data_IF_240517893822
#
_entry.id   IF_240517893822
#
_cell.length_a   1.000
_cell.length_b   1.000
_cell.length_c   1.000
_cell.angle_alpha   90.00
_cell.angle_beta   90.00
_cell.angle_gamma   90.00
#
_symmetry.space_group_name_H-M   'P 1'
#
loop_
_entity.id
_entity.type
_entity.pdbx_description
1 polymer ?
#
# COMPACT_ATOMS: atom_id res chain seq x y z
N UNK A 1 16.93 16.08 29.92
CA UNK A 1 15.94 15.81 29.71
C UNK A 1 15.46 14.66 30.19
N UNK A 2 14.31 14.26 30.39
CA UNK A 2 14.24 12.83 31.44
C UNK A 2 13.42 12.15 30.39
N UNK A 3 13.76 11.09 30.20
CA UNK A 3 13.61 9.57 29.69
C UNK A 3 11.61 9.45 30.38
N UNK A 4 11.01 9.43 29.69
CA UNK A 4 9.27 8.71 30.13
C UNK A 4 9.52 7.77 30.76
N UNK A 5 9.27 7.12 32.12
CA UNK A 5 9.17 6.11 32.68
C UNK A 5 7.67 5.56 33.31
N UNK A 6 6.56 4.61 33.05
CA UNK A 6 5.80 4.13 33.73
C UNK A 6 5.49 4.23 34.98
N UNK A 7 4.66 4.33 35.49
CA UNK A 7 3.38 5.04 35.04
C UNK A 7 3.17 6.15 35.02
N UNK A 8 2.43 6.63 33.67
CA UNK A 8 2.30 7.39 32.98
C UNK A 8 1.35 8.00 32.00
N UNK A 9 0.90 8.76 31.39
CA UNK A 9 0.25 8.87 29.92
C UNK A 9 1.48 9.04 28.43
N UNK A 10 1.30 8.58 27.86
CA UNK A 10 1.96 8.06 26.71
C UNK A 10 2.59 9.18 25.98
N UNK A 11 4.02 9.87 26.15
CA UNK A 11 4.11 11.14 25.21
C UNK A 11 4.13 10.97 23.89
N UNK A 12 3.85 10.17 23.43
CA UNK A 12 3.40 9.84 21.70
C UNK A 12 1.90 9.79 21.33
N UNK A 13 1.54 8.71 22.10
CA UNK A 13 -0.38 8.99 21.93
C UNK A 13 -1.36 9.40 22.96
N UNK A 14 -0.96 9.63 24.09
CA UNK A 14 -1.75 10.38 25.44
C UNK A 14 -2.17 8.86 26.09
N UNK A 15 -2.25 7.94 25.61
CA UNK A 15 -2.53 6.47 26.17
C UNK A 15 -1.92 6.28 27.92
N UNK A 16 -2.98 5.79 28.92
CA UNK A 16 -2.28 5.71 30.29
C UNK A 16 -1.29 4.76 30.24
N UNK A 17 -0.22 4.22 30.46
CA UNK A 17 0.85 3.55 30.29
C UNK A 17 1.16 2.92 31.99
N UNK A 18 0.54 1.38 32.46
CA UNK A 18 0.89 0.92 33.35
C UNK A 18 2.33 0.85 33.71
N UNK A 19 2.32 0.62 35.40
CA UNK A 19 3.72 0.41 36.01
C UNK A 19 4.46 -0.91 35.65
N UNK A 20 6.00 -0.84 35.08
CA UNK A 20 6.34 -1.94 34.62
C UNK A 20 6.17 -2.77 33.20
N UNK A 21 4.99 -1.90 32.22
CA UNK A 21 5.11 -1.80 31.11
C UNK A 21 6.74 -1.25 30.37
N UNK A 22 6.72 -2.89 29.22
CA UNK A 22 8.21 -2.22 28.52
C UNK A 22 7.72 -1.55 27.44
N UNK A 23 6.37 -1.33 26.79
CA UNK A 23 5.69 -0.65 25.45
C UNK A 23 4.43 -0.15 26.03
N UNK A 24 4.47 1.07 25.15
CA UNK A 24 2.73 1.46 25.31
C UNK A 24 1.75 0.27 24.48
N UNK A 25 0.77 -0.30 24.80
CA UNK A 25 0.04 -1.06 24.38
C UNK A 25 -0.58 -0.40 23.00
N UNK A 26 -0.93 0.75 22.83
CA UNK A 26 -1.45 1.16 22.01
C UNK A 26 -1.01 1.64 20.79
N UNK A 27 -0.06 2.39 20.90
CA UNK A 27 1.42 2.54 19.84
C UNK A 27 2.72 1.92 20.07
N UNK A 28 2.73 1.22 20.59
CA UNK A 28 4.11 0.64 20.88
C UNK A 28 5.53 1.03 21.28
N UNK A 29 5.26 2.40 21.54
CA UNK A 29 6.48 3.26 22.15
C UNK A 29 6.75 2.84 23.11
N UNK A 30 7.73 2.83 23.42
CA UNK A 30 8.86 2.42 24.28
C UNK A 30 9.95 3.08 25.04
N UNK A 31 11.12 2.64 25.58
CA UNK A 31 12.23 3.86 26.09
C UNK A 31 13.18 3.46 25.32
N UNK A 32 13.11 2.66 23.78
CA UNK A 32 14.34 2.74 22.93
C UNK A 32 13.71 3.53 21.55
N UNK A 33 12.26 3.69 21.33
CA UNK A 33 11.52 4.24 20.61
C UNK A 33 10.64 5.20 20.96
N UNK A 34 10.80 6.57 20.96
CA UNK A 34 9.52 7.50 21.20
C UNK A 34 9.35 7.78 22.63
N UNK A 35 10.04 7.03 23.60
CA UNK A 35 9.49 7.63 25.34
C UNK A 35 10.82 8.34 25.99
N UNK A 36 11.86 8.30 24.78
CA UNK A 36 13.40 9.05 24.97
C UNK A 36 12.85 10.18 24.05
N UNK A 37 13.59 11.12 24.57
CA UNK A 37 14.01 12.42 24.34
C UNK A 37 14.22 12.91 22.88
N UNK A 38 14.75 12.25 22.23
CA UNK A 38 15.83 11.94 21.24
C UNK A 38 15.29 11.89 19.48
N UNK A 39 13.78 10.86 19.86
CA UNK A 39 13.13 10.46 19.37
C UNK A 39 12.42 11.46 18.87
N UNK A 40 11.96 12.36 19.82
CA UNK A 40 10.64 13.06 19.63
C UNK A 40 11.43 14.44 18.65
N UNK A 41 12.73 14.48 18.04
CA UNK A 41 13.33 15.55 17.80
C UNK A 41 12.84 14.96 16.03
N UNK A 42 12.87 14.16 15.42
CA UNK A 42 12.63 13.78 14.39
C UNK A 42 11.13 13.16 13.93
N UNK A 43 10.04 13.89 14.35
CA UNK A 43 8.24 13.52 14.03
C UNK A 43 8.25 13.60 12.65
N UNK A 44 9.25 14.45 12.11
CA UNK A 44 8.89 14.94 10.57
C UNK A 44 9.38 13.48 10.25
N UNK A 45 8.76 12.79 9.23
CA UNK A 45 9.41 11.73 7.79
C UNK A 45 9.99 13.21 7.04
N UNK A 46 11.65 13.66 6.36
CA UNK A 46 12.11 14.07 6.09
C UNK A 46 11.54 13.30 4.59
N UNK A 47 10.70 13.82 4.40
CA UNK A 47 9.72 13.46 2.57
C UNK A 47 10.45 14.92 1.91
N UNK A 48 11.07 14.37 1.07
CA UNK A 48 11.53 15.80 0.15
C UNK A 48 10.29 16.03 0.16
N UNK A 49 10.08 17.24 0.14
CA UNK A 49 9.02 18.20 -0.38
C UNK A 49 8.38 18.27 -1.99
N UNK A 50 9.30 18.40 -2.64
CA UNK A 50 9.19 18.25 -3.90
C UNK A 50 9.68 16.92 -5.00
N UNK A 51 9.46 16.77 -5.90
CA UNK A 51 9.60 15.48 -6.67
C UNK A 51 9.27 14.25 -6.42
N UNK A 52 8.45 13.54 -5.75
CA UNK A 52 7.84 12.49 -5.81
C UNK A 52 7.24 12.10 -7.07
N UNK A 53 7.62 11.67 -8.04
CA UNK A 53 6.37 10.56 -8.89
C UNK A 53 5.98 9.56 -8.90
N UNK A 54 4.77 10.05 -8.55
CA UNK A 54 3.83 8.98 -8.11
C UNK A 54 3.69 8.01 -10.01
N UNK A 55 3.19 8.54 -10.23
CA UNK A 55 3.27 7.68 -11.51
C UNK A 55 4.71 6.67 -12.41
N UNK A 56 5.56 7.79 -11.98
CA UNK A 56 6.51 6.87 -12.40
C UNK A 56 7.19 5.94 -11.42
N UNK A 57 6.77 5.41 -10.09
CA UNK A 57 7.19 5.17 -8.88
C UNK A 57 6.25 3.92 -8.90
N UNK A 58 4.36 4.10 -9.70
CA UNK A 58 3.60 3.24 -9.77
C UNK A 58 4.46 2.15 -11.19
N UNK A 59 4.36 2.45 -12.53
CA UNK A 59 5.29 2.35 -13.48
C UNK A 59 6.41 1.17 -13.24
N UNK A 60 7.08 1.73 -12.49
CA UNK A 60 8.75 1.07 -12.32
C UNK A 60 8.24 -0.18 -11.15
N UNK A 61 7.45 -0.23 -10.39
CA UNK A 61 7.33 -1.18 -9.37
C UNK A 61 6.10 -2.12 -9.51
N UNK A 62 4.88 -1.77 -10.25
CA UNK A 62 3.68 -2.19 -10.51
C UNK A 62 3.42 -2.29 -11.72
N UNK A 63 4.09 -1.75 -12.76
CA UNK A 63 3.69 -1.97 -14.49
C UNK A 63 4.22 -3.00 -15.01
N UNK A 64 4.42 -3.55 -14.26
CA UNK A 64 4.71 -5.19 -14.73
C UNK A 64 3.81 -5.79 -15.53
N UNK A 65 4.04 -5.97 -16.47
CA UNK A 65 2.91 -6.57 -18.01
C UNK A 65 1.67 -6.38 -17.67
N UNK A 66 1.57 -4.70 -18.60
CA UNK A 66 0.00 -4.81 -19.65
C UNK A 66 0.21 -6.12 -20.54
N UNK A 67 -0.08 -7.28 -19.83
CA UNK A 67 -0.52 -8.16 -20.65
C UNK A 67 -0.93 -8.14 -22.07
N UNK A 68 0.26 -9.06 -22.84
CA UNK A 68 -0.10 -8.92 -24.41
C UNK A 68 -1.32 -8.60 -24.96
N UNK A 69 -1.75 -7.27 -24.53
CA UNK A 69 -3.61 -7.27 -25.33
C UNK A 69 -3.40 -7.28 -26.78
N UNK A 70 -2.17 -7.20 -27.62
CA UNK A 70 -2.23 -7.52 -28.80
C UNK A 70 -3.01 -9.21 -29.26
N UNK A 71 -2.88 -10.33 -27.91
CA UNK A 71 -3.27 -11.22 -28.46
C UNK A 71 -4.25 -12.25 -28.11
N UNK A 72 -4.50 -11.46 -26.57
CA UNK A 72 -6.32 -10.84 -26.70
C UNK A 72 -7.34 -10.25 -27.35
N UNK A 73 -6.90 -9.37 -27.98
CA UNK A 73 -7.64 -8.72 -29.22
C UNK A 73 -8.09 -9.70 -30.10
N UNK A 74 -6.50 -10.24 -30.78
CA UNK A 74 -7.03 -11.19 -32.33
C UNK A 74 -7.22 -12.57 -31.88
N UNK A 75 -7.28 -13.16 -30.62
CA UNK A 75 -8.06 -13.94 -30.14
C UNK A 75 -9.90 -14.01 -29.96
N UNK A 76 -9.87 -12.25 -29.82
CA UNK A 76 -11.24 -12.30 -29.40
C UNK A 76 -12.09 -12.07 -30.66
N UNK A 77 -11.41 -11.71 -32.01
CA UNK A 77 -11.96 -11.14 -33.47
C UNK A 77 -12.05 -12.48 -34.31
N UNK A 78 -10.85 -13.53 -33.72
CA UNK A 78 -11.29 -15.07 -34.28
C UNK A 78 -12.68 -15.44 -33.51
N UNK A 79 -12.99 -15.57 -32.31
CA UNK A 79 -13.99 -15.80 -31.66
C UNK A 79 -15.46 -15.18 -32.19
N UNK A 80 -15.10 -13.68 -32.85
CA UNK A 80 -16.78 -13.31 -33.07
C UNK A 80 -17.12 -13.72 -34.80
N UNK A 81 -15.33 -13.96 -35.65
CA UNK A 81 -15.79 -14.31 -36.44
C UNK A 81 -16.39 -15.95 -36.92
N UNK A 82 -16.02 -17.33 -36.11
CA UNK A 82 -16.49 -18.48 -35.77
C UNK A 82 -17.94 -18.35 -35.24
N UNK A 83 -18.15 -17.56 -34.24
CA UNK A 83 -19.39 -17.83 -34.11
C UNK A 83 -20.69 -16.96 -34.90
N UNK A 84 -20.45 -16.01 -35.75
CA UNK A 84 -20.75 -15.46 -36.73
C UNK A 84 -20.98 -16.62 -37.65
N UNK A 85 -20.17 -17.05 -38.15
CA UNK A 85 -20.32 -18.20 -39.00
C UNK A 85 -21.13 -19.31 -38.54
N UNK A 86 -21.59 -19.72 -37.32
CA UNK A 86 -22.10 -20.46 -36.96
C UNK A 86 -23.78 -20.33 -36.90
N UNK A 87 -23.67 -18.67 -36.38
CA UNK A 87 -24.95 -18.53 -36.85
C UNK A 87 -25.57 -18.59 -37.86
N UNK A 88 -24.98 -17.97 -39.18
CA UNK A 88 -25.15 -18.08 -40.41
C UNK A 88 -25.65 -19.18 -41.00
N UNK A 89 -24.43 -20.33 -40.28
CA UNK A 89 -24.94 -21.85 -40.94
C UNK A 89 -26.23 -22.21 -40.10
N UNK A 90 -26.03 -21.97 -38.93
CA UNK A 90 -27.08 -22.60 -38.22
C UNK A 90 -29.31 -21.40 -38.95
N UNK A 91 -28.52 -20.32 -38.95
CA UNK A 91 -29.72 -19.79 -39.93
C UNK A 91 -30.10 -20.24 -41.43
N UNK A 92 -28.38 -20.27 -42.02
CA UNK A 92 -29.11 -21.25 -43.36
C UNK A 92 -29.66 -22.53 -43.59
N UNK A 93 -29.79 -23.22 -42.20
CA UNK A 93 -29.97 -24.33 -42.03
C UNK A 93 -31.56 -25.08 -42.28
N UNK A 94 -32.14 -25.06 -42.67
CA UNK A 94 -33.86 -25.01 -43.45
C UNK A 94 -34.14 -25.91 -42.40
#
# INVERSE_FOLDING_TARGET
MSTFKPPGQCPVCGEWVPRGAAACDQCGSCAKSGWNDEDRAYDGVDLPDEDFDYDDFVEREFGGEAGNDRLTRQLWWWVALILFLVLLIAYFRP
#
